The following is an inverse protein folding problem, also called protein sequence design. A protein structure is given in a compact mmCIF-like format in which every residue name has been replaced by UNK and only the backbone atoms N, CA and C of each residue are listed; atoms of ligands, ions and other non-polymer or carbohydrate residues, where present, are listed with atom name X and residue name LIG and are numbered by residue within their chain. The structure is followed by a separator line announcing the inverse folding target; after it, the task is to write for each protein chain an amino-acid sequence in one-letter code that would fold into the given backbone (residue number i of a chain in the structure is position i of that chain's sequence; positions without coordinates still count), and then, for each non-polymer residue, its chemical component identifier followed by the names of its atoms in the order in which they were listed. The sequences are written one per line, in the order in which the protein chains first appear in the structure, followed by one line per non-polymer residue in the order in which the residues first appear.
data_IF_645718182354
#
_entry.id   IF_645718182354
#
_cell.length_a   1.000
_cell.length_b   1.000
_cell.length_c   1.000
_cell.angle_alpha   90.00
_cell.angle_beta   90.00
_cell.angle_gamma   90.00
#
_symmetry.space_group_name_H-M   'P 1'
#
loop_
_entity.id
_entity.type
_entity.pdbx_description
1 polymer ?
#
# COMPACT_ATOMS: atom_id res chain seq x y z
N UNK A 1 -11.15 -3.08 -4.48
CA UNK A 1 -10.57 -2.92 -5.71
C UNK A 1 -10.79 -3.89 -6.94
N UNK A 2 -11.03 -3.89 -7.92
CA UNK A 2 -10.93 -4.55 -8.69
C UNK A 2 -9.64 -5.05 -9.82
N UNK A 3 -8.99 -6.64 -9.35
CA UNK A 3 -7.54 -6.50 -10.14
C UNK A 3 -8.13 -6.99 -11.33
N UNK A 4 -6.77 -7.09 -12.63
CA UNK A 4 -6.88 -7.36 -13.91
C UNK A 4 -5.47 -7.67 -14.57
N UNK A 5 -5.48 -8.14 -15.27
CA UNK A 5 -4.09 -8.25 -16.09
C UNK A 5 -2.97 -9.38 -16.20
N UNK A 6 -3.63 -10.60 -15.82
CA UNK A 6 -3.23 -11.52 -15.33
C UNK A 6 -2.86 -12.15 -16.82
N UNK A 7 -1.67 -12.87 -17.48
CA UNK A 7 -1.86 -13.61 -18.87
C UNK A 7 -2.78 -14.57 -18.71
N UNK A 8 -2.22 -15.33 -17.80
CA UNK A 8 -2.67 -16.83 -17.90
C UNK A 8 -4.36 -17.03 -17.35
N UNK A 9 -4.60 -15.84 -16.83
CA UNK A 9 -6.62 -15.58 -16.39
C UNK A 9 -7.08 -15.98 -18.00
N UNK A 10 -6.51 -15.60 -18.69
CA UNK A 10 -7.92 -15.51 -20.13
C UNK A 10 -8.59 -16.97 -19.77
N UNK A 11 -7.88 -18.05 -20.26
CA UNK A 11 -8.90 -19.47 -20.20
C UNK A 11 -8.64 -20.03 -18.95
N UNK A 12 -8.18 -19.57 -18.00
CA UNK A 12 -8.24 -20.41 -16.70
C UNK A 12 -9.35 -21.11 -16.37
N UNK A 13 -9.16 -22.20 -15.85
CA UNK A 13 -10.38 -23.11 -15.49
C UNK A 13 -10.72 -22.33 -13.90
N UNK A 14 -12.22 -22.84 -14.05
CA UNK A 14 -12.63 -22.31 -12.55
C UNK A 14 -11.99 -23.17 -11.55
N UNK A 15 -11.60 -22.24 -10.38
CA UNK A 15 -10.52 -22.59 -9.61
C UNK A 15 -9.25 -22.70 -9.51
N UNK A 16 -8.53 -22.65 -10.79
CA UNK A 16 -7.61 -22.20 -10.89
C UNK A 16 -7.12 -20.61 -10.27
N UNK A 17 -5.80 -21.40 -9.01
CA UNK A 17 -5.29 -19.75 -8.23
C UNK A 17 -4.92 -19.33 -9.03
N UNK A 18 -5.21 -17.86 -9.50
CA UNK A 18 -4.42 -16.74 -10.41
C UNK A 18 -4.08 -15.53 -9.67
N UNK A 19 -3.13 -14.51 -10.46
CA UNK A 19 -2.42 -13.55 -10.15
C UNK A 19 -1.03 -13.49 -9.70
N UNK A 20 -0.06 -14.66 -10.26
CA UNK A 20 0.90 -15.17 -9.75
C UNK A 20 1.58 -14.85 -11.87
N UNK A 21 0.67 -15.00 -12.97
CA UNK A 21 1.01 -14.76 -13.77
C UNK A 21 2.07 -13.06 -14.08
N UNK A 22 3.13 -13.67 -15.21
CA UNK A 22 3.76 -12.00 -15.67
C UNK A 22 4.23 -12.53 -17.14
N UNK A 23 4.70 -10.96 -17.32
CA UNK A 23 5.21 -11.37 -18.50
C UNK A 23 6.56 -10.88 -18.76
N UNK A 24 7.48 -11.61 -17.96
CA UNK A 24 8.82 -11.72 -17.90
C UNK A 24 9.46 -10.16 -17.68
N UNK A 25 9.19 -9.08 -17.53
CA UNK A 25 9.34 -7.59 -17.13
C UNK A 25 8.34 -7.27 -15.63
N UNK A 26 9.77 -6.12 -14.97
CA UNK A 26 9.00 -5.43 -14.56
C UNK A 26 8.85 -3.75 -14.61
N UNK A 27 8.22 -2.96 -14.23
CA UNK A 27 8.75 -1.60 -14.33
C UNK A 27 9.07 -0.95 -13.08
N UNK A 28 10.25 0.46 -13.43
CA UNK A 28 10.59 0.52 -12.01
C UNK A 28 9.37 1.57 -11.47
N UNK A 29 9.63 1.46 -10.21
CA UNK A 29 8.37 2.34 -9.45
C UNK A 29 8.28 3.92 -9.29
N UNK A 30 7.20 4.38 -10.32
CA UNK A 30 6.85 6.01 -10.23
C UNK A 30 5.76 6.56 -8.97
N UNK A 31 6.30 6.31 -8.01
CA UNK A 31 5.36 6.80 -6.94
C UNK A 31 5.47 8.65 -7.06
N UNK A 32 4.57 9.15 -7.29
CA UNK A 32 4.58 10.54 -7.56
C UNK A 32 3.36 11.74 -6.54
N UNK A 33 4.13 10.70 -4.92
CA UNK A 33 3.45 11.57 -4.34
C UNK A 33 3.50 12.83 -3.38
N UNK A 34 2.29 13.58 -3.33
CA UNK A 34 0.93 12.95 -2.52
C UNK A 34 0.45 13.58 -4.18
N UNK A 35 1.17 14.08 -5.17
CA UNK A 35 0.17 14.36 -6.64
C UNK A 35 -0.56 13.18 -7.13
N UNK A 36 0.06 12.10 -6.72
CA UNK A 36 -0.91 10.93 -7.10
C UNK A 36 -1.11 9.97 -5.99
N UNK A 37 -2.39 9.22 -5.58
CA UNK A 37 -3.42 8.90 -4.56
C UNK A 37 -4.21 8.05 -4.93
N UNK A 38 -4.19 7.11 -4.07
CA UNK A 38 -5.52 5.79 -4.16
C UNK A 38 -7.07 6.31 -4.24
N UNK A 39 -7.37 7.36 -4.77
CA UNK A 39 -9.12 7.43 -4.71
C UNK A 39 -9.84 6.75 -5.35
N UNK A 40 -10.87 6.65 -5.20
CA UNK A 40 -11.67 5.94 -5.65
C UNK A 40 -11.85 6.54 -7.32
N UNK A 41 -11.51 5.19 -8.02
CA UNK A 41 -11.65 5.40 -9.65
C UNK A 41 -9.67 5.48 -10.11
N UNK A 42 -9.07 5.39 -9.46
CA UNK A 42 -7.89 5.44 -9.59
C UNK A 42 -7.54 4.30 -10.34
N UNK A 43 -6.75 4.35 -11.27
CA UNK A 43 -5.67 2.85 -12.22
C UNK A 43 -4.43 3.47 -11.73
N UNK A 44 -4.08 1.77 -10.87
CA UNK A 44 -2.83 1.69 -10.60
C UNK A 44 -2.16 0.32 -11.16
N UNK A 45 -0.98 0.42 -10.91
CA UNK A 45 -0.11 -1.15 -11.20
C UNK A 45 0.02 -2.28 -10.00
N UNK A 46 -0.05 -3.11 -10.43
CA UNK A 46 0.20 -4.37 -9.37
C UNK A 46 1.41 -4.49 -9.13
N UNK A 47 1.76 -5.13 -7.95
CA UNK A 47 3.63 -5.53 -7.82
C UNK A 47 3.28 -6.53 -6.58
N UNK A 48 4.56 -7.24 -6.32
CA UNK A 48 4.82 -8.47 -5.82
C UNK A 48 5.18 -7.57 -4.14
N UNK A 49 4.38 -8.34 -3.01
CA UNK A 49 5.31 -7.71 -1.77
C UNK A 49 6.77 -7.62 -1.89
N UNK A 50 6.99 -6.99 -0.40
CA UNK A 50 8.41 -6.31 -0.52
C UNK A 50 9.59 -6.69 -0.07
N UNK A 51 8.76 -8.08 0.63
CA UNK A 51 10.04 -9.48 0.94
C UNK A 51 10.62 -10.23 -0.70
N UNK A 52 9.76 -9.61 -1.50
CA UNK A 52 10.45 -10.64 -3.15
C UNK A 52 10.67 -9.24 -3.76
N UNK A 53 10.02 -7.87 -3.62
CA UNK A 53 9.97 -7.25 -4.64
C UNK A 53 10.57 -5.79 -3.64
N UNK A 54 11.49 -5.60 -2.98
CA UNK A 54 12.16 -4.83 -2.11
C UNK A 54 12.06 -3.21 -2.82
N UNK A 55 12.13 -3.11 -4.01
CA UNK A 55 12.16 -1.95 -5.12
C UNK A 55 11.25 -1.48 -5.38
N UNK A 56 9.85 -2.31 -5.35
CA UNK A 56 8.47 -1.70 -4.80
C UNK A 56 8.29 -1.50 -6.56
N UNK A 57 8.90 -2.63 -7.37
CA UNK A 57 8.82 -2.39 -8.99
C UNK A 57 7.14 -3.28 -9.47
N UNK A 58 6.97 -2.01 -10.31
CA UNK A 58 5.60 -2.46 -11.26
C UNK A 58 5.16 -3.72 -11.70
N UNK A 59 4.26 -4.49 -11.45
CA UNK A 59 4.32 -5.37 -12.57
C UNK A 59 3.85 -5.04 -14.45
N UNK A 60 4.86 -5.88 -15.62
CA UNK A 60 4.75 -5.43 -16.56
C UNK A 60 2.92 -5.61 -16.84
N UNK A 61 2.48 -5.99 -16.60
CA UNK A 61 0.59 -6.32 -16.93
C UNK A 61 -0.02 -6.02 -15.84
N UNK A 62 -0.44 -6.36 -14.69
CA UNK A 62 -1.44 -6.65 -13.79
C UNK A 62 -1.67 -5.20 -13.26
N UNK A 63 -2.92 -4.87 -13.22
CA UNK A 63 -3.42 -3.53 -13.05
C UNK A 63 -4.55 -3.74 -11.95
N UNK A 64 -4.88 -2.83 -11.40
CA UNK A 64 -6.50 -2.99 -10.41
C UNK A 64 -6.82 -1.17 -10.72
N UNK A 65 -7.96 -1.03 -10.48
CA UNK A 65 -9.05 -0.17 -10.77
C UNK A 65 -9.52 0.32 -8.99
N UNK A 66 -9.38 0.92 -8.23
CA UNK A 66 -9.26 1.59 -6.85
C UNK A 66 -11.15 1.55 -6.94
N UNK A 67 -11.43 0.85 -6.01
CA UNK A 67 -12.70 1.13 -5.93
C UNK A 67 -12.92 1.75 -4.23
N UNK A 68 -12.15 1.14 -3.38
CA UNK A 68 -11.98 1.50 -1.80
C UNK A 68 -13.33 1.83 -1.09
N UNK A 69 -13.41 2.96 -0.08
CA UNK A 69 -14.42 3.03 1.24
C UNK A 69 -14.70 4.17 0.92
N UNK A 70 -15.37 4.75 1.60
CA UNK A 70 -14.63 6.33 2.43
C UNK A 70 -14.68 6.10 3.66
N UNK A 71 -13.98 7.35 4.02
CA UNK A 71 -13.33 7.44 5.92
C UNK A 71 -14.13 8.58 6.54
N UNK A 72 -14.12 8.52 7.27
CA UNK A 72 -14.59 9.85 8.23
C UNK A 72 -13.15 10.43 8.66
N UNK A 73 -13.13 11.46 9.10
CA UNK A 73 -11.90 12.43 9.18
C UNK A 73 -11.76 11.71 11.04
N UNK A 74 -12.18 11.69 11.51
CA UNK A 74 -11.37 10.52 12.83
C UNK A 74 -10.76 9.83 12.62
N UNK A 75 -11.23 9.08 11.31
CA UNK A 75 -10.51 7.87 10.76
C UNK A 75 -9.26 7.88 10.57
N UNK A 76 -9.23 9.22 9.52
CA UNK A 76 -8.22 9.71 8.87
C UNK A 76 -6.98 10.33 9.72
N UNK A 77 -7.48 10.93 10.63
CA UNK A 77 -6.51 11.38 11.71
C UNK A 77 -6.42 10.66 12.66
N UNK A 78 -6.67 9.25 12.98
CA UNK A 78 -5.84 8.35 13.34
C UNK A 78 -5.39 7.55 12.71
N UNK A 79 -4.97 7.73 11.27
CA UNK A 79 -4.26 6.98 10.21
C UNK A 79 -3.00 7.86 10.53
N UNK A 80 -3.45 9.18 10.13
CA UNK A 80 -2.06 9.94 10.17
C UNK A 80 -1.37 10.40 11.93
N UNK A 81 -2.07 9.90 12.43
CA UNK A 81 -1.06 9.54 14.19
C UNK A 81 -0.42 8.51 13.81
N UNK A 82 -0.92 7.38 13.46
CA UNK A 82 -0.57 6.15 13.69
C UNK A 82 0.32 5.82 12.42
N UNK A 83 0.59 6.90 11.40
CA UNK A 83 1.78 6.89 10.45
C UNK A 83 2.90 7.87 10.76
N UNK A 84 2.78 8.65 11.54
CA UNK A 84 3.88 9.48 12.35
C UNK A 84 4.15 8.32 13.92
N UNK A 85 3.69 7.77 14.24
CA UNK A 85 3.82 6.64 15.25
C UNK A 85 4.75 5.79 14.68
N UNK A 86 4.50 5.25 13.77
CA UNK A 86 5.22 4.14 12.99
C UNK A 86 6.49 4.25 12.61
N UNK A 87 6.54 5.78 11.69
CA UNK A 87 7.66 6.56 11.70
C UNK A 87 8.88 6.42 13.03
N UNK A 88 8.29 6.57 13.79
CA UNK A 88 8.75 7.00 15.35
C UNK A 88 9.68 5.19 15.74
N UNK A 89 8.74 4.43 15.40
CA UNK A 89 8.91 3.26 15.89
C UNK A 89 10.04 2.32 15.03
N UNK A 90 9.76 2.80 13.35
CA UNK A 90 10.87 2.72 12.70
C UNK A 90 12.17 3.19 12.92
N UNK A 91 12.65 4.14 13.14
CA UNK A 91 13.77 5.04 13.45
C UNK A 91 13.91 4.23 14.67
N UNK A 92 13.39 3.83 15.76
CA UNK A 92 13.72 3.11 17.24
C UNK A 92 14.22 1.88 16.85
N UNK A 93 14.00 1.31 15.78
CA UNK A 93 14.10 -0.14 15.58
C UNK A 93 15.42 0.01 14.58
N UNK A 94 15.65 0.92 14.35
CA UNK A 94 16.88 1.28 13.38
C UNK A 94 17.94 1.58 14.41
N UNK A 95 17.76 2.07 15.77
CA UNK A 95 18.57 2.21 16.52
C UNK A 95 18.53 1.46 17.37
N UNK A 96 17.78 0.25 17.81
CA UNK A 96 18.00 -0.66 18.37
C UNK A 96 19.05 -1.43 17.77
N UNK A 97 18.87 -1.86 16.57
CA UNK A 97 20.07 -2.97 15.47
C UNK A 97 21.40 -2.19 16.03
N UNK A 98 21.40 -0.95 15.93
CA UNK A 98 23.00 -0.03 16.14
C UNK A 98 23.47 -0.64 17.49
N UNK A 99 22.86 -0.66 18.27
CA UNK A 99 22.85 -0.59 19.71
C UNK A 99 22.61 -2.20 20.26
N UNK A 100 22.30 -3.42 19.34
CA UNK A 100 22.04 -4.55 20.16
C UNK A 100 23.85 -5.58 20.72
N UNK A 101 25.16 -5.27 20.41
CA UNK A 101 25.84 -5.52 21.03
C UNK A 101 25.91 -5.37 22.42
N UNK A 102 25.63 -3.98 22.76
CA UNK A 102 25.70 -3.18 24.01
C UNK A 102 24.32 -3.99 24.88
N UNK A 103 22.92 -4.22 23.86
CA UNK A 103 21.84 -4.55 25.04
C UNK A 103 22.12 -6.45 25.15
N UNK A 104 22.94 -7.23 24.46
CA UNK A 104 23.28 -8.54 24.19
C UNK A 104 24.12 -8.47 25.83
N UNK A 105 25.62 -7.08 26.13
CA UNK A 105 25.90 -7.77 26.66
C UNK A 105 25.20 -7.48 28.19
N UNK A 106 24.58 -6.28 28.47
CA UNK A 106 23.41 -5.70 29.84
C UNK A 106 22.53 -7.08 29.96
N UNK A 107 22.25 -7.70 29.04
CA UNK A 107 21.18 -8.88 29.24
C UNK A 107 22.37 -10.06 29.94
N UNK A 108 22.98 -10.00 29.17
CA UNK A 108 24.01 -11.71 29.92
C UNK A 108 24.11 -10.77 31.20
N UNK A 109 24.69 -9.80 31.18
CA UNK A 109 25.16 -9.44 32.79
C UNK A 109 23.99 -9.43 33.78
N UNK A 110 22.43 -9.40 33.20
CA UNK A 110 21.20 -8.83 33.80
C UNK A 110 21.40 -7.59 34.53
N UNK A 111 22.10 -6.76 33.65
CA UNK A 111 21.24 -5.52 34.24
C UNK A 111 20.55 -5.03 33.47
N UNK A 112 19.46 -4.60 34.35
CA UNK A 112 17.97 -4.08 33.98
C UNK A 112 17.76 -3.05 34.03
N UNK A 113 18.43 -1.78 35.11
CA UNK A 113 18.58 -0.52 35.00
C UNK A 113 19.42 0.09 33.94
N UNK A 114 20.35 -0.67 33.36
CA UNK A 114 20.94 -0.16 32.13
C UNK A 114 20.20 -0.27 30.68
N UNK A 115 19.03 -1.57 30.80
CA UNK A 115 18.47 -1.63 30.08
C UNK A 115 17.30 -0.76 29.91
N UNK A 116 16.87 -0.77 30.65
CA UNK A 116 15.79 0.41 31.02
C UNK A 116 16.36 1.80 30.56
N UNK A 117 17.68 2.26 31.19
CA UNK A 117 18.38 3.81 30.61
C UNK A 117 18.56 3.57 29.08
N UNK A 118 19.21 2.84 28.51
CA UNK A 118 19.55 2.48 27.01
C UNK A 118 18.16 2.87 26.32
N UNK A 119 17.15 1.87 26.78
CA UNK A 119 15.21 2.52 26.15
C UNK A 119 15.00 3.75 25.88
N UNK A 120 15.04 4.10 27.49
CA UNK A 120 14.59 5.53 27.50
C UNK A 120 15.38 6.84 26.40
N UNK A 121 16.75 6.41 26.79
CA UNK A 121 17.58 7.62 25.77
C UNK A 121 17.32 7.00 23.69
N UNK A 122 17.27 5.33 23.65
CA UNK A 122 16.41 5.32 22.55
C UNK A 122 15.49 5.69 21.91
N UNK A 123 14.40 6.13 22.43
CA UNK A 123 12.85 6.53 22.60
C UNK A 123 13.28 7.71 22.50
N UNK A 124 14.00 8.79 23.00
CA UNK A 124 14.18 10.13 23.25
C UNK A 124 14.66 10.40 22.15
N UNK A 125 16.56 10.22 21.78
CA UNK A 125 16.33 9.97 20.25
C UNK A 125 15.42 10.00 19.43
N UNK A 126 14.63 8.99 18.93
CA UNK A 126 14.01 8.50 17.80
C UNK A 126 12.91 9.49 17.79
N UNK A 127 12.52 9.81 18.71
CA UNK A 127 11.80 11.20 18.88
C UNK A 127 11.91 12.00 18.42
N UNK A 128 13.53 12.60 18.67
CA UNK A 128 13.86 14.28 18.10
C UNK A 128 14.45 13.52 16.76
N UNK A 129 14.31 12.42 16.46
CA UNK A 129 14.83 12.10 14.80
C UNK A 129 13.57 12.51 13.78
N UNK A 130 12.52 11.55 14.25
CA UNK A 130 10.91 12.11 14.04
C UNK A 130 10.95 13.51 13.29
N UNK A 131 10.96 13.94 14.62
CA UNK A 131 10.85 15.56 14.35
C UNK A 131 11.70 15.84 13.34
N UNK A 132 12.49 16.18 13.03
CA UNK A 132 13.46 16.81 12.21
C UNK A 132 12.98 16.88 10.73
N UNK A 133 11.74 15.70 10.39
CA UNK A 133 11.32 15.66 9.44
C UNK A 133 9.88 16.16 9.66
N UNK A 134 9.33 16.78 8.54
CA UNK A 134 7.38 17.25 8.58
C UNK A 134 6.64 15.64 9.06
N UNK A 135 5.41 16.18 10.01
CA UNK A 135 4.64 15.36 10.17
C UNK A 135 3.79 14.75 9.25
N UNK A 136 3.87 13.72 9.01
CA UNK A 136 2.67 12.98 7.91
C UNK A 136 1.41 13.57 8.25
N UNK A 137 0.47 14.29 7.04
CA UNK A 137 -0.43 14.60 7.10
C UNK A 137 -1.14 14.37 5.62
N UNK A 138 -2.47 13.84 5.57
CA UNK A 138 -2.66 13.94 4.25
C UNK A 138 -3.33 15.54 3.86
N UNK A 139 -3.39 15.67 2.47
CA UNK A 139 -3.27 16.97 1.31
C UNK A 139 -4.64 17.13 1.60
N UNK A 140 -4.90 18.40 1.53
CA UNK A 140 -6.67 18.85 1.53
C UNK A 140 -7.26 18.26 0.78
N UNK A 141 -6.96 17.56 -0.49
CA UNK A 141 -7.36 17.07 -2.02
C UNK A 141 -7.49 15.59 -1.92
N UNK A 142 -6.42 15.19 -1.09
CA UNK A 142 -6.85 13.66 -0.33
C UNK A 142 -7.46 13.43 0.89
N UNK A 143 -8.33 14.45 1.74
CA UNK A 143 -9.27 14.00 2.61
C UNK A 143 -10.01 14.35 1.71
N UNK A 144 -10.76 15.55 0.98
CA UNK A 144 -11.80 15.36 0.09
C UNK A 144 -12.64 14.43 -0.48
N UNK A 145 -11.14 13.75 -1.37
CA UNK A 145 -11.17 12.31 -2.06
C UNK A 145 -11.77 11.13 -1.09
N UNK A 146 -11.44 10.92 0.32
CA UNK A 146 -11.01 10.08 0.99
C UNK A 146 -12.45 10.02 2.40
N UNK A 147 -12.87 11.42 1.88
CA UNK A 147 -14.52 11.59 2.69
C UNK A 147 -15.57 11.54 2.08
N UNK A 148 -15.04 11.68 0.60
CA UNK A 148 -16.48 11.78 -0.42
C UNK A 148 -16.66 10.72 -1.50
N UNK A 149 -15.84 10.66 -1.89
CA UNK A 149 -16.05 9.80 -3.15
C UNK A 149 -15.22 8.30 -2.91
N UNK A 150 -14.16 8.64 -1.46
CA UNK A 150 -13.42 7.20 -0.95
C UNK A 150 -12.16 6.64 -1.39
N UNK A 151 -11.83 5.66 -1.25
CA UNK A 151 -10.11 4.93 -1.78
C UNK A 151 -9.48 4.32 -0.67
N UNK A 152 -8.16 4.48 -1.20
CA UNK A 152 -7.42 3.04 -0.13
C UNK A 152 -6.24 3.52 0.33
N UNK A 153 -6.32 4.80 1.17
CA UNK A 153 -4.76 6.12 1.51
C UNK A 153 -3.85 4.83 1.96
N UNK A 154 -3.66 3.55 2.68
CA UNK A 154 -2.76 2.87 2.88
C UNK A 154 -1.87 2.03 1.36
N UNK A 155 -1.92 2.57 0.78
CA UNK A 155 -1.37 2.26 -0.52
C UNK A 155 -0.33 3.45 -1.14
N UNK A 156 -1.10 4.53 -0.85
CA UNK A 156 -0.17 5.93 -1.09
C UNK A 156 1.12 6.18 -1.05
N UNK A 157 1.90 6.04 -2.09
CA UNK A 157 3.51 6.31 -2.11
C UNK A 157 3.92 4.86 -2.01
N UNK A 158 3.29 3.88 -2.39
CA UNK A 158 3.38 1.85 -2.16
C UNK A 158 3.11 1.84 -3.44
N UNK A 159 2.34 2.05 -4.24
CA UNK A 159 1.83 1.94 -5.60
C UNK A 159 1.87 3.15 -6.76
N UNK A 160 1.93 2.32 -7.71
CA UNK A 160 2.14 3.23 -8.90
C UNK A 160 0.79 3.92 -9.66
N UNK A 161 -0.07 4.87 -9.06
CA UNK A 161 -0.55 5.31 -10.02
C UNK A 161 -0.71 5.82 -11.09
N UNK A 162 -1.42 5.63 -12.21
CA UNK A 162 -0.83 5.82 -13.51
C UNK A 162 -1.75 6.04 -14.53
N UNK A 163 -3.32 6.62 -14.03
CA UNK A 163 -4.39 6.65 -14.82
C UNK A 163 -5.38 7.03 -13.53
N UNK A 164 -6.54 6.97 -14.31
CA UNK A 164 -7.90 7.09 -13.76
C UNK A 164 -9.17 6.66 -14.72
N UNK A 165 -10.08 6.71 -13.85
CA UNK A 165 -11.54 6.11 -15.28
C UNK A 165 -12.45 7.30 -15.09
N UNK A 166 -12.02 7.88 -16.17
CA UNK A 166 -12.99 8.85 -16.61
C UNK A 166 -14.28 8.73 -16.77
N UNK A 167 -14.79 7.61 -17.42
CA UNK A 167 -16.27 7.43 -17.82
C UNK A 167 -16.05 5.41 -17.16
N UNK A 168 -17.56 5.19 -17.08
CA UNK A 168 -17.81 4.00 -16.63
C UNK A 168 -17.74 3.39 -15.39
N UNK A 169 -17.32 4.24 -14.56
CA UNK A 169 -17.47 3.92 -13.14
C UNK A 169 -18.68 3.11 -12.05
N UNK A 170 -19.36 3.26 -13.21
CA UNK A 170 -21.12 1.96 -13.07
C UNK A 170 -20.72 1.12 -13.55
N UNK A 171 -20.23 0.56 -14.15
CA UNK A 171 -19.81 -0.64 -14.53
C UNK A 171 -18.75 -0.79 -13.60
N UNK A 172 -17.54 -0.55 -12.98
CA UNK A 172 -16.42 -0.93 -11.85
C UNK A 172 -17.24 -1.02 -10.95
N UNK A 173 -18.38 -0.38 -10.55
CA UNK A 173 -18.95 -0.89 -9.04
C UNK A 173 -19.75 -2.56 -9.25
N UNK A 174 -20.49 -2.04 -10.77
CA UNK A 174 -21.25 -3.57 -11.01
C UNK A 174 -20.46 -4.88 -11.04
N UNK A 175 -18.87 -4.46 -11.73
CA UNK A 175 -17.66 -5.60 -11.46
C UNK A 175 -17.57 -6.11 -9.96
N UNK A 176 -17.05 -4.53 -9.34
CA UNK A 176 -17.04 -5.13 -7.84
C UNK A 176 -18.05 -5.82 -7.05
N UNK A 177 -19.23 -6.09 -7.62
CA UNK A 177 -20.40 -6.55 -6.37
C UNK A 177 -20.55 -8.18 -6.82
N UNK A 178 -19.82 -8.52 -7.77
CA UNK A 178 -19.93 -10.21 -8.13
C UNK A 178 -19.84 -10.52 -7.79
N UNK A 179 -20.57 -11.63 -7.38
CA UNK A 179 -19.68 -13.03 -6.35
C UNK A 179 -18.95 -13.88 -7.17
N UNK A 180 -17.83 -13.48 -5.77
CA UNK A 180 -16.30 -14.15 -5.98
C UNK A 180 -16.12 -15.43 -4.86
N UNK A 181 -15.35 -16.20 -5.31
CA UNK A 181 -15.08 -17.41 -4.39
C UNK A 181 -14.06 -17.63 -3.03
N UNK A 182 -13.58 -18.27 -2.57
CA UNK A 182 -12.50 -17.95 -1.48
C UNK A 182 -11.12 -17.45 -1.93
N UNK A 183 -11.14 -17.19 -3.04
CA UNK A 183 -9.81 -16.69 -3.54
C UNK A 183 -10.12 -15.32 -4.03
N UNK A 184 -11.24 -15.13 -3.99
CA UNK A 184 -11.70 -13.45 -4.27
C UNK A 184 -11.89 -12.81 -5.84
N UNK A 185 -11.87 -14.83 -6.21
CA UNK A 185 -12.25 -14.73 -8.04
C UNK A 185 -13.76 -14.56 -8.39
N UNK A 186 -14.11 -13.45 -9.28
CA UNK A 186 -16.02 -14.09 -10.29
C UNK A 186 -15.98 -15.42 -10.16
N UNK A 187 -16.98 -15.81 -9.78
CA UNK A 187 -17.51 -17.52 -9.46
C UNK A 187 -17.84 -17.00 -11.47
N UNK A 188 -18.25 -16.02 -11.82
CA UNK A 188 -18.69 -16.22 -13.16
C UNK A 188 -17.56 -14.86 -14.00
N UNK A 189 -16.89 -15.39 -14.89
CA UNK A 189 -15.93 -14.74 -15.53
C UNK A 189 -15.92 -13.22 -15.69
N UNK A 190 -15.61 -12.57 -15.45
CA UNK A 190 -15.59 -10.78 -15.75
C UNK A 190 -14.31 -11.02 -17.13
N UNK A 191 -14.62 -10.87 -18.32
CA UNK A 191 -13.84 -10.85 -19.49
C UNK A 191 -13.45 -9.35 -20.01
N UNK A 192 -12.43 -8.65 -19.93
CA UNK A 192 -12.09 -7.87 -21.35
C UNK A 192 -11.86 -8.10 -22.59
N UNK A 193 -12.73 -8.45 -23.77
CA UNK A 193 -13.26 -9.05 -25.17
C UNK A 193 -12.50 -7.70 -25.60
N UNK A 194 -12.42 -6.64 -25.44
CA UNK A 194 -11.72 -5.92 -26.47
C UNK A 194 -11.04 -4.69 -25.47
N UNK A 195 -10.05 -4.26 -25.91
CA UNK A 195 -9.12 -2.67 -25.54
C UNK A 195 -8.83 -1.68 -26.67
N UNK A 196 -9.44 -0.52 -26.98
CA UNK A 196 -9.11 0.32 -28.10
C UNK A 196 -8.55 1.75 -27.29
N UNK A 197 -7.29 1.71 -27.75
CA UNK A 197 -6.62 3.01 -27.34
C UNK A 197 -7.63 4.12 -28.50
N UNK A 198 -7.82 5.27 -27.52
CA UNK A 198 -8.92 6.69 -28.06
C UNK A 198 -7.61 7.43 -28.33
N UNK A 199 -7.33 8.58 -29.77
CA UNK A 199 -6.81 9.30 -30.14
C UNK A 199 -7.58 10.54 -29.92
#
# INVERSE_FOLDING_TARGET
MIQAGDPESKNAPKGKMLGAGDVGYTVPAEFVYPKFFHKKGALSAARQGDAVNPKKESSGCQFYIVTGKVYNDSTLLQMECQMNQNKVNLIFNELVKKYMKEIYKMRKANDEDGLYDLQEKLVSQAQELAAKEPEFRFTPEQIEAYTTVGGTPHLDGEYTVFGEVVEGMDVVDKIQQVKTDRNDRPEEDVKIIKATILE
#
